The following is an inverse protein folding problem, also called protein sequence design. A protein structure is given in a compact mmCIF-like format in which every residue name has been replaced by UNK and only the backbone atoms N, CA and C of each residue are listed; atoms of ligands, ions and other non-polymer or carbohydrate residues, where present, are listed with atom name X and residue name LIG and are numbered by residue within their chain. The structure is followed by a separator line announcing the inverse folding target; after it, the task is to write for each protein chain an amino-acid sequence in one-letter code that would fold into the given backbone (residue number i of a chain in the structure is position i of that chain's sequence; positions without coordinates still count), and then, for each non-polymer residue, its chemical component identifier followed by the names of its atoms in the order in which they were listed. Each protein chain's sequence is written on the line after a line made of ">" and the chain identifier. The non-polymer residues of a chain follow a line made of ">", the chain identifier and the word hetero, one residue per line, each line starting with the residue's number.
data_IF_628469110232
#
_entry.id   IF_628469110232
#
_cell.length_a   1.000
_cell.length_b   1.000
_cell.length_c   1.000
_cell.angle_alpha   90.00
_cell.angle_beta   90.00
_cell.angle_gamma   90.00
#
_symmetry.space_group_name_H-M   'P 1'
#
loop_
_entity.id
_entity.type
_entity.pdbx_description
1 polymer ?
#
# COMPACT_ATOMS: atom_id res chain seq x y z
N UNK A 1 19.93 -3.50 -7.94
CA UNK A 1 20.77 -2.61 -6.73
C UNK A 1 20.30 -2.96 -5.31
N UNK A 2 21.18 -2.98 -4.65
CA UNK A 2 21.14 -2.71 -3.32
C UNK A 2 19.46 -2.10 -2.34
N UNK A 3 19.18 -2.01 -1.60
CA UNK A 3 18.27 -1.33 -0.56
C UNK A 3 18.08 -0.06 -0.68
N UNK A 4 19.82 0.28 -0.16
CA UNK A 4 20.44 2.00 -0.13
C UNK A 4 19.99 2.46 -1.80
N UNK A 5 20.82 1.63 -2.45
CA UNK A 5 20.63 2.54 -3.93
C UNK A 5 19.22 2.55 -4.59
N UNK A 6 18.73 1.68 -4.25
CA UNK A 6 16.53 1.75 -4.73
C UNK A 6 16.29 3.01 -3.86
N UNK A 7 16.82 2.99 -2.28
CA UNK A 7 16.27 3.99 -1.53
C UNK A 7 16.82 5.34 -2.01
N UNK A 8 18.10 5.42 -2.73
CA UNK A 8 18.63 6.89 -3.54
C UNK A 8 17.78 7.48 -4.41
N UNK A 9 17.50 6.34 -5.31
CA UNK A 9 17.14 6.72 -6.39
C UNK A 9 15.33 7.00 -6.11
N UNK A 10 14.67 6.73 -5.20
CA UNK A 10 13.45 6.83 -4.81
C UNK A 10 13.06 8.40 -3.84
N UNK A 11 14.38 8.64 -3.35
CA UNK A 11 14.64 10.13 -3.09
C UNK A 11 14.87 11.22 -3.54
N UNK A 12 15.40 10.78 -4.97
CA UNK A 12 15.56 11.91 -6.21
C UNK A 12 14.08 12.36 -6.57
N UNK A 13 13.27 11.39 -6.71
CA UNK A 13 11.71 11.58 -7.11
C UNK A 13 11.24 12.39 -6.09
N UNK A 14 11.26 12.24 -4.63
CA UNK A 14 10.79 12.94 -3.65
C UNK A 14 11.08 14.18 -3.35
N UNK A 15 12.09 14.31 -3.80
CA UNK A 15 13.22 15.67 -3.63
C UNK A 15 13.00 16.92 -4.70
N UNK A 16 12.65 16.09 -5.66
CA UNK A 16 12.08 16.88 -7.24
C UNK A 16 11.10 17.29 -7.29
N UNK A 17 10.97 19.01 -6.73
CA UNK A 17 9.60 20.05 -6.63
C UNK A 17 8.66 19.40 -7.92
N UNK A 18 9.30 19.27 -8.97
CA UNK A 18 8.70 19.44 -10.38
C UNK A 18 7.86 18.06 -10.72
N UNK A 19 8.02 17.15 -9.57
CA UNK A 19 7.96 15.68 -9.31
C UNK A 19 6.33 15.93 -8.62
N UNK A 20 5.33 14.98 -9.59
CA UNK A 20 3.79 15.26 -8.64
C UNK A 20 3.39 13.77 -8.29
N UNK A 21 3.87 13.15 -8.99
CA UNK A 21 3.43 11.63 -8.89
C UNK A 21 4.23 10.40 -9.40
N UNK A 22 4.81 9.51 -8.48
CA UNK A 22 5.77 8.82 -8.87
C UNK A 22 5.73 7.46 -8.65
N UNK A 23 5.27 6.39 -9.69
CA UNK A 23 5.15 5.24 -10.45
C UNK A 23 6.29 3.88 -10.25
N UNK A 24 6.27 3.60 -9.26
CA UNK A 24 6.76 2.07 -9.01
C UNK A 24 6.40 1.10 -9.66
N UNK A 25 6.88 0.53 -10.91
CA UNK A 25 6.38 -0.96 -11.30
C UNK A 25 7.09 -1.91 -11.06
N UNK A 26 7.98 -1.79 -9.77
CA UNK A 26 8.62 -2.81 -9.44
C UNK A 26 7.46 -3.99 -8.59
N UNK A 27 8.18 -4.93 -8.17
CA UNK A 27 7.53 -5.76 -6.83
C UNK A 27 8.57 -7.05 -7.04
N UNK A 28 8.08 -8.06 -6.12
CA UNK A 28 8.99 -9.11 -5.72
C UNK A 28 8.89 -9.43 -3.87
N UNK A 29 9.96 -9.30 -3.27
CA UNK A 29 10.00 -9.84 -2.37
C UNK A 29 10.80 -8.68 -1.11
N UNK A 30 11.77 -7.54 -1.96
CA UNK A 30 12.62 -6.91 -0.77
C UNK A 30 12.73 -5.39 -0.60
N UNK A 31 11.14 -4.97 -1.17
CA UNK A 31 10.84 -3.45 -1.23
C UNK A 31 11.09 -3.19 0.21
N UNK A 32 10.54 -4.37 1.00
CA UNK A 32 10.89 -3.54 2.50
C UNK A 32 12.62 -3.03 3.19
N UNK A 33 13.85 -3.41 2.38
CA UNK A 33 15.00 -3.24 2.29
C UNK A 33 15.45 -1.39 1.79
N UNK A 34 14.51 -0.72 1.36
CA UNK A 34 14.35 0.47 1.38
C UNK A 34 14.18 1.29 2.38
N UNK A 35 12.91 0.90 3.47
CA UNK A 35 12.58 1.66 3.99
C UNK A 35 13.56 2.53 5.01
N UNK A 36 14.86 1.86 5.59
CA UNK A 36 15.50 2.95 6.67
C UNK A 36 16.31 3.86 5.95
N UNK A 37 16.52 3.56 4.45
CA UNK A 37 17.58 4.42 3.40
C UNK A 37 16.40 5.76 3.19
N UNK A 38 14.89 5.78 3.54
CA UNK A 38 14.01 7.14 3.39
C UNK A 38 14.00 8.07 4.32
N UNK A 39 14.01 9.50 3.34
CA UNK A 39 14.41 10.69 4.18
C UNK A 39 12.53 11.02 4.47
N UNK A 40 11.88 10.52 5.82
CA UNK A 40 10.93 10.64 6.13
C UNK A 40 10.16 11.96 6.13
N UNK A 41 11.37 13.08 6.51
CA UNK A 41 11.13 14.65 6.55
C UNK A 41 10.94 15.06 5.41
N UNK A 42 12.02 14.64 4.17
CA UNK A 42 11.70 15.18 2.96
C UNK A 42 10.10 14.59 2.40
N UNK A 43 9.97 13.06 2.50
CA UNK A 43 9.20 12.58 1.72
C UNK A 43 7.34 13.80 2.16
N UNK A 44 7.57 13.87 3.78
CA UNK A 44 6.51 14.95 4.43
C UNK A 44 6.20 16.40 3.60
N UNK A 45 7.08 16.90 3.28
CA UNK A 45 7.57 18.02 2.08
C UNK A 45 7.07 18.00 1.16
N UNK A 46 7.24 16.66 0.72
CA UNK A 46 7.00 16.50 -0.90
C UNK A 46 5.73 16.35 -1.09
N UNK A 47 5.50 16.84 -2.96
CA UNK A 47 4.31 17.31 -3.09
C UNK A 47 3.85 15.75 -3.93
N UNK A 48 5.05 14.82 -4.47
CA UNK A 48 4.49 14.08 -4.54
C UNK A 48 4.09 12.65 -3.82
N UNK A 49 2.92 12.27 -5.12
CA UNK A 49 2.45 11.24 -4.48
C UNK A 49 3.26 9.61 -5.04
N UNK A 50 3.02 8.73 -4.31
CA UNK A 50 3.65 6.98 -4.49
C UNK A 50 2.61 6.70 -5.11
N UNK A 51 2.99 6.22 -5.81
CA UNK A 51 2.14 4.94 -6.60
C UNK A 51 2.64 3.63 -6.76
N UNK A 52 1.99 2.46 -5.45
CA UNK A 52 2.74 0.97 -6.04
C UNK A 52 1.65 0.15 -5.92
N UNK A 53 2.20 -1.55 -5.43
CA UNK A 53 1.56 -2.42 -6.11
C UNK A 53 2.36 -3.69 -4.78
N UNK A 54 1.76 -4.38 -4.93
CA UNK A 54 2.40 -5.85 -4.10
C UNK A 54 3.29 -5.77 -2.96
N UNK A 55 4.55 -5.74 -3.65
CA UNK A 55 5.41 -5.85 -2.26
C UNK A 55 5.77 -4.12 -1.95
N UNK A 56 5.22 -3.09 -2.61
CA UNK A 56 5.39 -1.82 -2.60
C UNK A 56 4.47 -1.71 -1.33
N UNK A 57 3.63 -2.27 -1.13
CA UNK A 57 2.63 -2.29 0.14
C UNK A 57 3.44 -1.91 1.24
N UNK A 58 4.79 -2.31 1.25
CA UNK A 58 5.32 -2.16 2.54
C UNK A 58 6.10 -0.58 2.67
N UNK A 59 6.13 0.01 1.41
CA UNK A 59 6.65 1.55 1.21
C UNK A 59 5.32 2.26 1.32
N UNK A 60 4.10 1.70 0.91
CA UNK A 60 3.05 2.94 0.99
C UNK A 60 2.71 2.95 2.60
N UNK A 61 2.60 1.65 3.17
CA UNK A 61 2.55 1.58 4.90
C UNK A 61 3.48 2.54 5.75
N UNK A 62 4.65 2.40 5.58
CA UNK A 62 5.79 3.04 5.52
C UNK A 62 5.90 4.69 5.80
N UNK A 63 5.77 4.95 4.58
CA UNK A 63 5.05 6.41 4.14
C UNK A 63 4.10 6.84 5.47
N UNK A 64 3.12 6.19 5.05
CA UNK A 64 1.89 6.52 5.91
C UNK A 64 2.19 6.83 7.38
N UNK A 65 2.64 5.60 8.38
CA UNK A 65 2.84 5.41 9.31
C UNK A 65 3.86 6.48 9.48
N UNK A 66 4.85 6.85 9.14
CA UNK A 66 6.02 8.12 9.57
C UNK A 66 5.92 9.45 9.27
N UNK A 67 4.83 9.65 8.02
CA UNK A 67 4.37 11.05 7.63
C UNK A 67 3.27 11.48 7.79
N UNK A 68 2.36 10.17 7.76
CA UNK A 68 0.70 10.83 7.54
C UNK A 68 0.14 10.74 5.95
N UNK A 69 1.40 10.63 4.95
CA UNK A 69 0.83 11.41 3.92
C UNK A 69 0.13 9.78 2.85
N UNK A 70 -1.13 10.03 2.19
CA UNK A 70 -1.63 9.19 1.56
C UNK A 70 -0.69 8.57 0.34
N UNK A 71 -0.54 7.66 0.04
CA UNK A 71 0.14 7.10 -1.15
C UNK A 71 -1.25 6.36 -1.68
N UNK A 72 -0.90 5.64 -3.21
CA UNK A 72 -2.06 4.84 -3.95
C UNK A 72 -1.71 3.45 -4.22
N UNK A 73 -2.71 2.38 -3.95
CA UNK A 73 -2.25 1.56 -3.79
C UNK A 73 -2.89 0.98 -5.73
N UNK A 74 -2.07 0.96 -6.74
CA UNK A 74 -2.61 0.60 -8.04
C UNK A 74 -1.37 0.03 -8.71
N UNK A 75 -1.94 -1.05 -9.47
CA UNK A 75 -0.96 -1.96 -10.35
C UNK A 75 -0.67 -0.84 -11.77
N UNK A 76 0.17 0.07 -12.16
CA UNK A 76 -0.13 0.63 -13.52
C UNK A 76 0.36 -0.49 -14.78
N UNK A 77 0.79 -0.99 -14.44
CA UNK A 77 0.95 -2.17 -15.63
C UNK A 77 -0.75 -2.52 -16.17
N UNK A 78 -1.86 -2.81 -15.28
CA UNK A 78 -2.75 -2.99 -16.69
C UNK A 78 -3.28 -2.05 -17.16
N UNK A 79 -2.71 -0.95 -17.56
CA UNK A 79 -3.01 0.03 -18.51
C UNK A 79 -2.49 -0.28 -19.98
N UNK A 80 -1.32 -1.14 -20.13
CA UNK A 80 -0.45 -1.45 -20.77
C UNK A 80 -0.34 -2.87 -21.21
N UNK A 81 -1.14 -3.95 -20.12
CA UNK A 81 -1.02 -5.70 -20.58
C UNK A 81 -2.26 -5.87 -19.89
N UNK A 82 -2.77 -7.24 -20.43
CA UNK A 82 -4.14 -7.83 -19.79
C UNK A 82 -5.27 -7.52 -20.52
N UNK A 83 -6.12 -8.50 -20.32
CA UNK A 83 -7.86 -8.49 -20.94
C UNK A 83 -8.17 -7.17 -20.38
N UNK A 84 -8.25 -6.29 -19.58
CA UNK A 84 -8.92 -5.16 -19.09
C UNK A 84 -7.98 -3.98 -19.02
N UNK A 85 -6.76 -3.98 -19.74
CA UNK A 85 -6.15 -2.27 -19.89
C UNK A 85 -6.99 -1.31 -20.50
N UNK A 86 -7.97 -1.66 -21.61
CA UNK A 86 -8.85 -0.24 -22.21
C UNK A 86 -9.85 -0.06 -20.76
N UNK A 87 -10.26 -0.82 -20.14
CA UNK A 87 -11.08 -0.61 -19.34
C UNK A 87 -10.38 0.34 -17.62
N UNK A 88 -9.22 -0.14 -17.58
CA UNK A 88 -8.09 0.80 -16.95
C UNK A 88 -7.66 2.15 -17.29
N UNK A 89 -7.36 2.05 -18.66
CA UNK A 89 -6.83 2.98 -19.32
C UNK A 89 -8.15 4.18 -18.90
N UNK A 90 -9.13 4.26 -19.34
CA UNK A 90 -10.64 5.05 -19.38
C UNK A 90 -10.68 5.79 -17.37
N UNK A 91 -10.59 4.47 -16.65
CA UNK A 91 -10.40 4.63 -15.48
C UNK A 91 -9.14 5.51 -15.07
N UNK A 92 -8.43 5.42 -15.28
CA UNK A 92 -7.17 6.08 -15.27
C UNK A 92 -6.80 7.92 -15.75
N UNK A 93 -7.50 7.75 -16.45
CA UNK A 93 -7.87 8.92 -16.95
C UNK A 93 -9.49 9.60 -16.31
N UNK A 94 -10.12 8.89 -15.57
CA UNK A 94 -11.43 9.49 -14.94
C UNK A 94 -10.39 9.32 -13.21
N UNK A 95 -9.64 9.76 -12.94
CA UNK A 95 -9.15 9.50 -11.23
C UNK A 95 -9.94 9.26 -10.53
N UNK A 96 -11.51 9.68 -10.16
CA UNK A 96 -12.14 9.21 -9.19
C UNK A 96 -12.82 7.79 -9.45
N UNK A 97 -12.87 7.45 -10.67
CA UNK A 97 -13.45 6.03 -11.17
C UNK A 97 -12.52 5.27 -10.66
N UNK A 98 -10.77 5.55 -10.40
CA UNK A 98 -9.71 4.47 -9.80
C UNK A 98 -10.41 4.16 -8.56
N UNK A 99 -10.98 5.42 -7.67
CA UNK A 99 -11.61 4.74 -6.15
C UNK A 99 -13.20 4.51 -5.81
N UNK A 100 -13.85 4.23 -7.05
CA UNK A 100 -15.24 3.38 -6.89
C UNK A 100 -15.26 2.33 -7.13
N UNK A 101 -14.42 1.14 -6.11
CA UNK A 101 -15.05 -0.01 -6.22
C UNK A 101 -16.42 -0.15 -5.64
N UNK A 102 -17.04 -1.22 -7.11
CA UNK A 102 -18.13 -1.99 -6.04
C UNK A 102 -17.92 -2.95 -4.70
N UNK A 103 -18.54 -2.57 -4.00
CA UNK A 103 -18.31 -3.34 -2.93
C UNK A 103 -19.70 -4.07 -2.62
N UNK A 104 -19.63 -5.21 -1.66
CA UNK A 104 -20.37 -5.62 -0.80
C UNK A 104 -20.40 -5.79 0.51
N UNK A 105 -21.19 -5.37 1.55
CA UNK A 105 -21.10 -5.47 2.94
C UNK A 105 -21.37 -6.74 3.51
N UNK A 106 -20.68 -7.19 3.76
CA UNK A 106 -20.91 -8.89 4.49
C UNK A 106 -21.88 -8.59 6.32
N UNK A 107 -20.68 -7.73 6.52
CA UNK A 107 -21.19 -7.16 8.21
C UNK A 107 -21.68 -5.76 8.08
N UNK A 108 -22.10 -5.41 8.33
CA UNK A 108 -22.50 -3.44 8.69
C UNK A 108 -23.17 -2.91 7.21
N UNK A 109 -23.14 -1.90 7.59
CA UNK A 109 -23.80 -1.34 6.36
C UNK A 109 -23.12 -0.24 5.69
N UNK A 110 -22.14 0.36 6.63
CA UNK A 110 -21.25 1.52 7.05
C UNK A 110 -19.99 1.55 6.97
N UNK A 111 -19.07 1.80 6.56
CA UNK A 111 -17.51 1.74 6.54
C UNK A 111 -16.65 3.03 6.43
N UNK A 112 -16.18 3.94 6.90
CA UNK A 112 -15.48 5.30 7.44
C UNK A 112 -14.01 5.12 7.41
N UNK A 113 -13.08 5.69 7.06
CA UNK A 113 -11.73 5.58 7.61
C UNK A 113 -10.41 5.70 6.75
N UNK A 114 -9.31 5.83 7.46
CA UNK A 114 -8.52 5.82 6.61
C UNK A 114 -7.87 4.25 6.36
N UNK A 115 -7.83 4.19 4.64
CA UNK A 115 -7.20 2.81 4.59
C UNK A 115 -5.84 2.79 4.41
N UNK A 116 -5.20 1.55 5.64
CA UNK A 116 -3.96 0.91 5.54
C UNK A 116 -3.75 -0.64 5.31
N UNK A 117 -2.65 -0.97 4.89
CA UNK A 117 -2.89 -2.58 4.40
C UNK A 117 -2.61 -2.77 2.94
N UNK A 118 -3.28 -3.38 2.24
CA UNK A 118 -2.63 -4.02 1.29
C UNK A 118 -2.26 -5.38 0.70
N UNK A 119 -1.34 -6.12 0.30
CA UNK A 119 -1.00 -7.45 0.27
C UNK A 119 -0.70 -7.84 1.85
N UNK A 120 -1.39 -9.04 1.87
CA UNK A 120 -1.31 -9.25 3.71
C UNK A 120 0.15 -9.85 3.65
N UNK A 121 0.86 -10.70 2.94
CA UNK A 121 2.18 -10.81 3.24
C UNK A 121 3.01 -10.13 3.20
N UNK A 122 3.08 -8.94 2.30
CA UNK A 122 3.98 -7.66 2.22
C UNK A 122 3.60 -6.95 3.34
N UNK A 123 2.67 -6.58 3.89
CA UNK A 123 1.98 -6.06 4.96
C UNK A 123 2.72 -6.86 6.21
N UNK A 124 2.19 -7.52 6.47
CA UNK A 124 3.38 -7.94 7.33
C UNK A 124 4.74 -8.46 7.37
N UNK A 125 4.86 -8.24 6.38
CA UNK A 125 6.73 -7.79 7.03
C UNK A 125 6.91 -6.56 7.35
N UNK A 126 6.25 -5.67 8.18
CA UNK A 126 6.06 -4.51 8.71
C UNK A 126 6.23 -4.52 10.24
N UNK A 127 5.50 -5.78 10.60
CA UNK A 127 5.10 -6.01 11.82
C UNK A 127 5.85 -5.90 12.86
N UNK A 128 6.09 -5.45 14.02
CA UNK A 128 6.93 -5.02 15.26
C UNK A 128 8.44 -4.29 14.92
N UNK A 129 7.83 -3.44 13.35
CA UNK A 129 8.75 -2.14 13.24
C UNK A 129 8.06 -0.90 13.38
N UNK A 130 9.04 -0.02 12.95
CA UNK A 130 8.88 1.55 13.49
C UNK A 130 7.49 2.35 12.12
N UNK A 131 8.17 1.16 11.10
CA UNK A 131 6.84 1.49 10.11
C UNK A 131 5.59 0.70 10.13
N UNK A 132 4.99 0.13 10.85
CA UNK A 132 3.78 -0.98 10.96
C UNK A 132 3.03 0.51 11.66
N UNK A 133 1.59 0.66 10.75
CA UNK A 133 1.09 2.08 11.09
C UNK A 133 0.25 1.42 12.08
N UNK A 134 -0.20 2.20 12.88
CA UNK A 134 -1.71 2.96 13.65
C UNK A 134 -2.72 2.14 13.36
N UNK A 135 -3.25 1.10 13.70
CA UNK A 135 -4.42 0.39 13.50
C UNK A 135 -5.58 1.15 13.89
N UNK A 136 -6.28 1.75 14.76
CA UNK A 136 -6.93 2.12 15.58
C UNK A 136 -7.99 3.34 15.03
N UNK A 137 -8.95 2.82 14.60
CA UNK A 137 -10.25 3.37 13.45
C UNK A 137 -9.85 3.40 12.30
N UNK A 138 -8.64 2.54 11.51
CA UNK A 138 -8.46 2.52 10.86
C UNK A 138 -9.28 1.42 9.62
N UNK A 139 -9.69 1.64 8.07
CA UNK A 139 -10.06 0.34 7.46
C UNK A 139 -8.90 -0.35 7.07
N UNK A 140 -8.99 -1.64 7.12
CA UNK A 140 -7.78 -2.72 7.24
C UNK A 140 -7.99 -3.28 5.60
N UNK A 141 -7.37 -2.91 4.42
CA UNK A 141 -7.18 -3.86 3.29
C UNK A 141 -6.32 -5.05 3.41
N UNK A 142 -6.87 -6.07 2.86
CA UNK A 142 -6.25 -7.41 3.07
C UNK A 142 -6.70 -7.84 1.35
N UNK A 143 -5.91 -7.93 1.10
CA UNK A 143 -5.43 -8.19 -0.97
C UNK A 143 -3.65 -9.46 -0.70
N UNK A 144 -4.50 -10.80 -1.39
CA UNK A 144 -3.50 -11.85 -1.74
C UNK A 144 -3.95 -12.26 -3.16
N UNK A 145 -2.99 -12.13 -4.06
CA UNK A 145 -2.66 -12.58 -4.91
C UNK A 145 -2.89 -14.19 -5.17
N UNK A 146 -2.22 -15.20 -4.51
CA UNK A 146 -2.25 -16.25 -4.24
C UNK A 146 -1.81 -16.62 -2.86
N UNK A 147 -1.44 -17.67 -2.54
CA UNK A 147 -1.71 -18.34 -1.43
C UNK A 147 -2.34 -20.13 -0.92
N UNK A 148 -2.30 -20.82 -0.17
CA UNK A 148 -2.59 -21.56 -0.26
C UNK A 148 -3.33 -21.29 1.42
N UNK A 149 -4.48 -22.08 2.04
CA UNK A 149 -4.97 -22.01 2.89
C UNK A 149 -4.54 -21.99 4.29
N UNK A 150 -3.51 -22.80 4.31
CA UNK A 150 -2.29 -23.37 5.11
C UNK A 150 -1.86 -21.44 5.66
N UNK A 151 -1.54 -21.06 4.65
CA UNK A 151 -0.77 -19.77 4.48
C UNK A 151 -1.26 -18.98 4.79
N UNK A 152 -2.73 -18.51 4.47
CA UNK A 152 -3.62 -17.25 4.51
C UNK A 152 -3.71 -17.73 6.05
N UNK A 153 -4.07 -18.41 6.71
CA UNK A 153 -4.43 -19.02 7.83
C UNK A 153 -3.62 -18.14 8.95
N UNK A 154 -2.01 -18.33 8.57
CA UNK A 154 -1.16 -18.11 9.72
C UNK A 154 -0.82 -16.48 9.38
N UNK A 155 -1.20 -15.94 8.32
CA UNK A 155 -1.22 -14.38 7.73
C UNK A 155 -2.29 -13.63 8.81
N UNK A 156 -3.39 -14.28 9.12
CA UNK A 156 -4.85 -13.94 9.54
C UNK A 156 -4.39 -14.02 11.19
N UNK A 157 -3.95 -15.01 11.71
CA UNK A 157 -3.61 -15.37 13.23
C UNK A 157 -2.88 -14.43 13.75
N UNK A 158 -1.66 -14.57 12.65
CA UNK A 158 -0.85 -13.12 12.64
C UNK A 158 -1.20 -11.88 12.88
N UNK A 159 -2.36 -11.85 12.34
CA UNK A 159 -2.97 -9.96 12.62
C UNK A 159 -4.18 -10.03 13.78
N UNK A 160 -4.37 -11.53 14.15
CA UNK A 160 -4.99 -11.43 15.39
C UNK A 160 -4.38 -10.87 16.67
N UNK A 161 -3.11 -12.18 16.62
CA UNK A 161 -2.08 -11.84 17.51
C UNK A 161 -1.57 -10.31 17.90
N UNK A 162 -1.26 -9.60 16.18
CA UNK A 162 -1.00 -8.04 16.76
C UNK A 162 -2.29 -7.33 17.54
N UNK A 163 -3.59 -8.49 17.96
CA UNK A 163 -5.03 -7.31 18.22
C UNK A 163 -5.04 -6.46 16.99
N UNK A 164 -5.33 -6.70 16.24
CA UNK A 164 -5.38 -5.98 14.22
C UNK A 164 -7.20 -5.87 14.52
N UNK A 165 -7.82 -6.70 14.37
CA UNK A 165 -9.60 -6.84 14.44
C UNK A 165 -9.85 -6.56 15.75
N UNK A 166 -9.31 -5.84 16.91
CA UNK A 166 -10.29 -5.41 17.50
C UNK A 166 -10.22 -3.49 17.83
N UNK A 167 -8.65 -3.41 16.69
CA UNK A 167 -8.36 -2.22 16.76
C UNK A 167 -9.06 -1.15 15.51
N UNK A 168 -9.19 -2.42 14.51
CA UNK A 168 -9.58 -1.96 12.87
C UNK A 168 -11.29 -1.33 12.64
N UNK A 169 -11.46 0.18 12.63
CA UNK A 169 -12.83 0.54 12.18
C UNK A 169 -13.75 -0.71 11.49
N UNK A 170 -12.93 -1.34 10.25
CA UNK A 170 -13.18 -1.84 9.15
C UNK A 170 -12.29 -2.97 8.53
N UNK A 171 -12.75 -3.81 7.75
CA UNK A 171 -11.93 -4.29 7.16
C UNK A 171 -12.63 -4.74 5.47
N UNK A 172 -11.39 -4.45 4.28
CA UNK A 172 -11.85 -4.69 3.14
C UNK A 172 -11.19 -5.40 2.36
N UNK A 173 -11.88 -6.29 1.80
CA UNK A 173 -11.39 -8.09 1.82
C UNK A 173 -11.05 -7.80 -0.37
#
# INVERSE_FOLDING_TARGET
>A
GTGAERAAELMRFFNDPEVEEIYDISGGDLANQVLDGLDYAAIRRSRAVFWGYSDLTTVINAIYAQTGKSSVLYQVKNMVWGEVKEVQRRRFENRAALFDPQVRFVQGEKMEGVVVGGNIRCFLKLSGTRYFPDLCDKILLLEAYGGEVPQMATYLAQLKQLGAFEKVGGILL
#
